data_IF_304068077427
#
_entry.id   IF_304068077427
#
_cell.length_a   1.000
_cell.length_b   1.000
_cell.length_c   1.000
_cell.angle_alpha   90.00
_cell.angle_beta   90.00
_cell.angle_gamma   90.00
#
_symmetry.space_group_name_H-M   'P 1'
#
loop_
_entity.id
_entity.type
_entity.pdbx_description
1 polymer ?
#
# COMPACT_ATOMS: atom_id res chain seq x y z
N UNK A 1 -20.00 13.62 15.39
CA UNK A 1 -20.55 12.77 16.69
C UNK A 1 -19.32 11.81 16.99
N UNK A 2 -18.84 11.10 16.80
CA UNK A 2 -17.44 10.54 17.00
C UNK A 2 -16.30 10.85 17.14
N UNK A 3 -16.00 12.18 16.36
CA UNK A 3 -14.67 12.91 16.41
C UNK A 3 -14.87 13.88 17.67
N UNK A 4 -16.12 14.22 17.96
CA UNK A 4 -16.04 14.68 19.29
C UNK A 4 -15.77 13.94 20.69
N UNK A 5 -16.77 12.60 20.52
CA UNK A 5 -16.69 11.70 21.61
C UNK A 5 -15.10 11.03 22.05
N UNK A 6 -14.61 11.05 20.62
CA UNK A 6 -12.66 10.85 21.11
C UNK A 6 -12.21 11.79 21.42
N UNK A 7 -12.62 13.12 20.90
CA UNK A 7 -11.79 14.17 21.53
C UNK A 7 -12.45 14.31 23.26
N UNK A 8 -13.51 13.68 24.10
CA UNK A 8 -13.89 13.66 25.07
C UNK A 8 -13.30 12.84 26.36
N UNK A 9 -13.50 11.64 25.22
CA UNK A 9 -12.61 10.76 26.31
C UNK A 9 -11.18 10.19 25.87
N UNK A 10 -10.67 10.65 24.97
CA UNK A 10 -8.99 10.24 24.95
C UNK A 10 -8.40 11.98 25.13
N UNK A 11 -9.13 12.84 25.79
CA UNK A 11 -8.59 13.88 26.43
C UNK A 11 -8.33 14.97 24.52
N UNK A 12 -8.01 16.39 25.15
CA UNK A 12 -7.59 17.12 23.94
C UNK A 12 -6.10 16.60 23.72
N UNK A 13 -5.71 15.56 22.90
CA UNK A 13 -4.41 15.17 22.56
C UNK A 13 -4.14 15.14 21.29
N UNK A 14 -3.06 15.97 20.59
CA UNK A 14 -2.53 16.87 19.64
C UNK A 14 -2.36 15.42 18.54
N UNK A 15 -2.24 14.14 19.67
CA UNK A 15 -2.13 12.79 18.35
C UNK A 15 -3.90 12.21 18.36
N UNK A 16 -4.54 12.16 19.00
CA UNK A 16 -6.65 12.04 18.64
C UNK A 16 -6.82 13.00 17.68
N UNK A 17 -6.23 14.16 17.48
CA UNK A 17 -6.68 15.59 16.35
C UNK A 17 -6.40 14.80 15.47
N UNK A 18 -5.12 14.72 15.44
CA UNK A 18 -3.96 14.28 13.90
C UNK A 18 -4.20 13.26 13.18
N UNK A 19 -5.08 12.18 14.55
CA UNK A 19 -6.06 10.61 13.47
C UNK A 19 -7.03 10.85 13.10
N UNK A 20 -8.05 11.64 13.62
CA UNK A 20 -8.92 12.16 12.94
C UNK A 20 -8.78 13.11 11.64
N UNK A 21 -7.58 13.77 11.38
CA UNK A 21 -7.81 14.69 10.30
C UNK A 21 -6.82 13.51 9.65
N UNK A 22 -6.17 12.65 9.54
CA UNK A 22 -5.78 11.95 8.28
C UNK A 22 -7.01 11.03 7.88
N UNK A 23 -7.78 10.63 9.00
CA UNK A 23 -8.74 9.85 8.45
C UNK A 23 -10.18 10.57 7.27
N UNK A 24 -10.06 12.03 8.13
CA UNK A 24 -10.80 13.04 7.70
C UNK A 24 -10.79 13.35 5.86
N UNK A 25 -9.37 13.04 6.10
CA UNK A 25 -8.58 13.41 4.56
C UNK A 25 -9.28 12.37 3.27
N UNK A 26 -8.87 11.59 3.72
CA UNK A 26 -9.88 10.30 3.04
C UNK A 26 -11.33 10.55 1.91
N UNK A 27 -12.26 10.74 3.34
CA UNK A 27 -13.36 11.41 2.68
C UNK A 27 -13.39 12.82 1.95
N UNK A 28 -12.33 13.65 2.39
CA UNK A 28 -12.61 15.16 1.98
C UNK A 28 -12.26 14.88 0.74
N UNK A 29 -11.06 13.88 0.37
CA UNK A 29 -10.41 13.76 -1.34
C UNK A 29 -11.49 13.30 -2.13
N UNK A 30 -12.20 12.08 -1.51
CA UNK A 30 -13.67 11.40 -2.62
C UNK A 30 -14.33 12.98 -2.71
N UNK A 31 -14.89 13.17 -1.56
CA UNK A 31 -15.80 14.07 -1.95
C UNK A 31 -15.27 15.28 -2.95
N UNK A 32 -14.04 15.54 -2.82
CA UNK A 32 -13.42 16.78 -3.88
C UNK A 32 -13.09 15.61 -5.46
N UNK A 33 -13.14 14.72 -5.28
CA UNK A 33 -13.49 14.13 -6.82
C UNK A 33 -14.46 13.76 -7.36
N UNK A 34 -15.41 13.41 -6.27
CA UNK A 34 -16.48 12.90 -6.50
C UNK A 34 -17.49 14.11 -6.71
N UNK A 35 -17.72 15.40 -6.30
CA UNK A 35 -18.36 16.82 -6.07
C UNK A 35 -17.40 17.62 -7.11
N UNK A 36 -16.78 17.94 -7.50
CA UNK A 36 -15.56 18.50 -8.77
C UNK A 36 -16.13 17.86 -10.24
N UNK A 37 -17.63 18.01 -10.07
CA UNK A 37 -18.14 17.64 -12.03
C UNK A 37 -17.24 18.69 -12.99
N UNK A 38 -16.23 19.60 -12.71
CA UNK A 38 -15.62 19.98 -13.40
C UNK A 38 -13.90 19.98 -13.56
N UNK A 39 -13.64 18.71 -13.00
CA UNK A 39 -12.15 17.96 -12.98
C UNK A 39 -12.37 17.50 -15.05
N UNK A 40 -11.76 18.40 -15.73
CA UNK A 40 -12.26 18.32 -16.75
C UNK A 40 -11.81 17.18 -17.86
N UNK A 41 -11.02 16.23 -17.00
CA UNK A 41 -10.24 15.01 -17.67
C UNK A 41 -10.16 14.06 -16.64
N UNK A 42 -10.49 12.70 -16.53
CA UNK A 42 -10.07 11.84 -15.91
C UNK A 42 -8.14 11.71 -15.86
N UNK A 43 -7.87 11.85 -17.09
CA UNK A 43 -6.87 11.70 -17.69
C UNK A 43 -5.80 12.70 -17.09
N UNK A 44 -6.39 13.75 -16.81
CA UNK A 44 -5.24 14.82 -15.64
C UNK A 44 -5.38 13.99 -14.58
N UNK A 45 -6.50 13.91 -14.14
CA UNK A 45 -5.65 13.43 -12.58
C UNK A 45 -4.87 12.21 -12.28
N UNK A 46 -5.53 11.31 -13.44
CA UNK A 46 -4.54 9.88 -13.40
C UNK A 46 -2.84 10.37 -13.86
N UNK A 47 -2.61 10.91 -15.05
CA UNK A 47 -1.33 11.41 -15.47
C UNK A 47 -1.14 12.45 -14.48
N UNK A 48 -1.60 13.13 -13.30
CA UNK A 48 -0.76 14.05 -11.98
C UNK A 48 -0.64 12.99 -11.41
N UNK A 49 -1.22 12.02 -10.81
CA UNK A 49 -0.91 10.98 -10.09
C UNK A 49 -0.12 10.28 -10.33
N UNK A 50 0.28 9.69 -11.49
CA UNK A 50 1.54 9.12 -12.04
C UNK A 50 2.76 9.97 -11.80
N UNK A 51 2.70 11.28 -12.73
CA UNK A 51 3.90 11.88 -12.45
C UNK A 51 4.13 12.57 -10.84
N UNK A 52 3.66 12.21 -9.90
CA UNK A 52 4.08 12.23 -8.48
C UNK A 52 4.66 11.05 -8.24
N UNK A 53 4.16 9.74 -8.37
CA UNK A 53 4.96 8.81 -8.22
C UNK A 53 6.06 8.29 -9.04
N UNK A 54 6.05 9.57 -10.13
CA UNK A 54 7.56 8.94 -11.11
C UNK A 54 8.56 10.00 -10.65
N UNK A 55 7.98 11.26 -9.65
CA UNK A 55 8.86 12.32 -8.98
C UNK A 55 9.71 11.71 -7.66
N UNK A 56 8.37 11.09 -7.19
CA UNK A 56 8.76 10.25 -5.70
C UNK A 56 9.82 9.18 -5.88
N UNK A 57 9.57 8.43 -6.87
CA UNK A 57 10.58 7.19 -7.07
C UNK A 57 12.19 8.21 -7.64
N UNK A 58 12.14 8.98 -8.45
CA UNK A 58 13.78 9.62 -8.60
C UNK A 58 14.06 10.10 -7.65
N UNK A 59 13.20 10.75 -6.23
CA UNK A 59 14.06 11.35 -5.77
C UNK A 59 14.46 10.25 -4.80
N UNK A 60 13.78 9.03 -4.36
CA UNK A 60 14.48 7.63 -3.83
C UNK A 60 15.94 7.38 -4.65
N UNK A 61 15.50 7.39 -5.97
CA UNK A 61 16.62 6.71 -6.63
C UNK A 61 17.66 8.10 -6.63
N UNK A 62 18.10 8.99 -6.76
CA UNK A 62 18.84 10.02 -6.65
C UNK A 62 19.36 9.76 -5.03
N UNK A 63 18.41 10.05 -3.91
CA UNK A 63 19.23 9.83 -2.36
C UNK A 63 20.18 8.31 -2.23
N UNK A 64 19.62 7.33 -2.88
CA UNK A 64 20.10 6.19 -2.89
C UNK A 64 21.21 6.67 -3.63
N UNK A 65 21.61 6.92 -5.02
CA UNK A 65 22.46 7.07 -5.56
C UNK A 65 23.72 7.81 -4.70
N UNK A 66 23.57 9.08 -4.58
CA UNK A 66 24.08 9.96 -4.21
C UNK A 66 24.84 9.85 -2.35
N UNK A 67 23.85 8.82 -1.92
CA UNK A 67 23.98 8.57 -0.44
C UNK A 67 23.45 10.20 0.53
N UNK A 68 22.50 10.39 0.18
CA UNK A 68 22.01 11.97 0.83
C UNK A 68 20.59 11.47 1.05
N UNK A 69 20.02 12.36 2.19
CA UNK A 69 18.53 11.77 2.67
C UNK A 69 18.47 10.65 3.58
N UNK A 70 17.90 10.39 4.22
CA UNK A 70 16.99 9.51 5.64
C UNK A 70 17.37 7.91 5.08
N UNK A 71 17.98 7.07 5.91
CA UNK A 71 18.07 5.65 5.63
C UNK A 71 16.95 5.38 5.89
N UNK A 72 16.62 4.11 5.45
CA UNK A 72 15.16 3.03 5.95
C UNK A 72 15.01 2.95 7.57
N UNK A 73 16.13 2.50 7.75
CA UNK A 73 16.75 1.64 9.13
C UNK A 73 17.95 2.54 9.75
N UNK A 74 18.55 2.31 10.84
CA UNK A 74 19.05 3.16 11.50
C UNK A 74 20.65 2.16 11.50
N UNK A 75 20.73 0.89 11.66
CA UNK A 75 21.72 0.26 11.63
C UNK A 75 21.61 -0.45 10.07
N UNK A 76 21.39 -0.39 8.56
CA UNK A 76 21.18 -1.24 7.90
C UNK A 76 22.20 -0.32 6.96
N UNK A 77 22.92 -0.60 6.03
CA UNK A 77 23.31 -0.15 4.78
C UNK A 77 22.16 -0.10 3.42
N UNK A 78 21.29 -0.60 3.59
CA UNK A 78 20.44 -0.78 2.22
C UNK A 78 19.02 -0.56 2.86
N UNK A 79 18.68 0.88 1.32
CA UNK A 79 17.22 1.39 1.81
C UNK A 79 17.29 2.88 1.87
N UNK A 80 16.56 3.07 1.80
CA UNK A 80 16.53 4.56 1.38
C UNK A 80 15.05 5.35 1.66
N UNK A 81 14.53 6.24 2.64
CA UNK A 81 13.21 6.81 2.59
C UNK A 81 13.40 8.20 1.82
N UNK A 82 14.61 8.44 1.63
CA UNK A 82 15.34 9.71 0.92
C UNK A 82 14.62 10.95 1.85
N UNK A 83 13.67 11.80 1.63
CA UNK A 83 13.25 13.21 2.21
C UNK A 83 11.76 12.36 2.79
N UNK A 84 11.32 11.58 2.69
CA UNK A 84 9.94 11.12 3.40
C UNK A 84 10.08 10.84 4.42
N UNK A 85 9.08 11.32 5.44
CA UNK A 85 8.53 10.60 6.91
C UNK A 85 8.79 9.73 7.31
N UNK A 86 7.81 8.83 6.21
CA UNK A 86 7.44 7.51 6.56
C UNK A 86 7.70 7.01 5.32
N UNK A 87 8.73 5.38 6.02
CA UNK A 87 9.02 4.80 4.59
C UNK A 87 7.49 4.01 3.83
N UNK A 88 7.03 3.56 4.80
CA UNK A 88 5.88 2.71 4.62
C UNK A 88 4.98 3.20 4.02
N UNK A 89 4.60 4.56 4.00
CA UNK A 89 3.54 5.56 3.33
C UNK A 89 4.55 5.78 1.66
N UNK A 90 5.30 6.61 1.63
CA UNK A 90 6.20 6.34 0.38
C UNK A 90 5.94 5.30 -0.57
N UNK A 91 6.39 4.01 0.06
CA UNK A 91 6.93 2.94 -0.30
C UNK A 91 5.00 2.17 -0.63
N UNK A 92 4.08 2.44 -0.27
CA UNK A 92 2.69 1.54 -0.73
C UNK A 92 2.23 2.79 -1.79
N UNK A 93 2.47 4.33 -1.09
CA UNK A 93 1.85 5.29 -2.33
C UNK A 93 2.58 5.18 -3.79
N UNK A 94 3.94 4.48 -3.81
CA UNK A 94 4.56 4.38 -5.15
C UNK A 94 3.60 3.12 -5.70
N UNK A 95 3.76 2.57 -5.18
CA UNK A 95 2.98 0.57 -5.47
C UNK A 95 1.72 1.03 -6.18
N UNK A 96 0.95 1.71 -5.19
CA UNK A 96 -0.95 2.01 -6.10
C UNK A 96 -0.51 2.91 -7.15
N UNK A 97 0.89 3.85 -7.16
CA UNK A 97 1.43 4.61 -8.44
C UNK A 97 1.47 4.22 -9.67
N UNK A 98 2.38 2.97 -9.21
CA UNK A 98 3.20 1.96 -10.30
C UNK A 98 1.46 0.97 -10.84
N UNK A 99 0.75 0.41 -10.38
CA UNK A 99 -0.76 -0.24 -10.89
C UNK A 99 -1.40 0.74 -11.33
N UNK A 100 -1.68 2.01 -11.27
CA UNK A 100 -2.49 2.91 -11.79
C UNK A 100 -1.55 3.25 -13.41
N UNK A 101 0.11 3.42 -13.51
CA UNK A 101 0.79 3.12 -14.53
C UNK A 101 0.87 2.01 -15.74
N UNK A 102 0.56 0.88 -14.76
CA UNK A 102 0.21 -0.40 -15.71
C UNK A 102 -0.79 -0.35 -16.07
N UNK A 103 -1.78 -0.06 -15.72
CA UNK A 103 -3.41 0.52 -15.94
C UNK A 103 -3.35 1.16 -17.30
N UNK A 104 -3.25 2.57 -17.22
CA UNK A 104 -2.97 3.41 -18.13
C UNK A 104 -2.18 3.18 -19.31
N UNK A 105 -0.74 2.64 -19.11
CA UNK A 105 -0.27 1.55 -20.38
C UNK A 105 -1.02 0.67 -21.08
N UNK A 106 -1.94 -0.11 -20.35
CA UNK A 106 -3.05 -1.45 -21.17
C UNK A 106 -3.76 -0.93 -21.78
N UNK A 107 -4.38 0.64 -21.31
CA UNK A 107 -5.42 1.35 -21.77
C UNK A 107 -5.33 1.97 -22.61
N UNK A 108 -4.05 3.12 -22.89
CA UNK A 108 -3.65 3.83 -23.81
C UNK A 108 -2.67 3.59 -24.65
N UNK A 109 -1.81 2.23 -24.61
CA UNK A 109 -0.99 1.47 -25.36
C UNK A 109 0.14 2.31 -25.19
N UNK A 110 0.42 3.74 -24.42
CA UNK A 110 1.60 4.75 -24.41
C UNK A 110 3.08 4.03 -23.81
N UNK A 111 4.07 4.00 -24.34
CA UNK A 111 4.90 3.52 -23.50
C UNK A 111 5.62 4.51 -22.54
N UNK A 112 5.21 5.81 -22.34
CA UNK A 112 5.74 6.68 -21.36
C UNK A 112 5.05 6.20 -20.29
N UNK A 113 4.21 5.15 -19.92
CA UNK A 113 3.04 4.81 -18.89
C UNK A 113 4.15 3.61 -18.24
N UNK A 114 4.43 2.43 -19.56
CA UNK A 114 5.40 1.79 -18.98
C UNK A 114 6.71 2.04 -18.26
N UNK A 115 7.36 3.30 -18.78
CA UNK A 115 8.15 3.85 -18.16
C UNK A 115 8.83 4.15 -17.15
N UNK A 116 7.36 4.94 -16.68
CA UNK A 116 6.63 5.34 -15.37
C UNK A 116 6.80 3.91 -14.68
N UNK A 117 5.78 2.80 -14.75
CA UNK A 117 5.67 2.02 -13.89
C UNK A 117 7.33 1.05 -14.08
N UNK A 118 8.00 1.33 -14.93
CA UNK A 118 9.81 0.36 -14.44
C UNK A 118 10.14 1.65 -13.70
N UNK A 119 10.50 2.71 -13.52
CA UNK A 119 10.98 3.69 -12.73
C UNK A 119 10.60 3.65 -11.45
N UNK A 120 8.78 3.42 -11.11
CA UNK A 120 8.67 3.58 -9.94
C UNK A 120 8.37 2.13 -9.41
N UNK A 121 8.72 1.30 -9.97
CA UNK A 121 9.37 -0.09 -9.45
C UNK A 121 10.62 -0.78 -9.00
N UNK A 122 11.96 0.56 -9.27
CA UNK A 122 13.40 0.70 -9.46
C UNK A 122 13.12 1.62 -7.86
N UNK A 123 12.56 2.62 -7.97
CA UNK A 123 11.98 3.77 -6.87
C UNK A 123 12.05 2.56 -5.35
N UNK A 124 10.73 1.87 -6.02
CA UNK A 124 10.08 0.97 -4.37
C UNK A 124 11.02 -0.22 -3.98
N UNK A 125 11.81 -1.00 -4.73
CA UNK A 125 12.73 -1.41 -4.57
C UNK A 125 13.91 -0.97 -3.76
N UNK A 126 14.02 0.61 -4.27
CA UNK A 126 15.37 1.04 -3.13
C UNK A 126 15.09 2.01 -1.63
N UNK A 127 13.08 1.49 -1.44
CA UNK A 127 12.87 1.82 0.00
C UNK A 127 13.69 0.81 1.13
N UNK A 128 13.75 -0.52 0.29
CA UNK A 128 14.61 -1.39 1.20
C UNK A 128 13.23 -2.15 2.39
N UNK A 129 11.92 -1.88 2.30
CA UNK A 129 10.95 -2.64 3.11
C UNK A 129 10.57 -4.31 2.09
N UNK A 130 10.37 -5.09 2.98
CA UNK A 130 9.87 -6.47 2.51
C UNK A 130 8.87 -6.05 1.68
N UNK A 131 7.47 -4.94 2.51
CA UNK A 131 6.46 -4.77 1.85
C UNK A 131 6.61 -4.07 0.36
N UNK A 132 7.45 -3.41 0.04
CA UNK A 132 7.84 -2.59 -1.34
C UNK A 132 8.46 -3.85 -2.25
N UNK A 133 9.28 -4.40 -2.10
CA UNK A 133 9.52 -5.85 -2.41
C UNK A 133 8.50 -6.43 -3.12
N UNK A 134 8.27 -7.43 -2.21
CA UNK A 134 6.51 -8.28 -2.89
C UNK A 134 5.90 -7.49 -3.55
N UNK A 135 5.29 -6.34 -3.29
CA UNK A 135 4.59 -5.63 -3.51
C UNK A 135 4.42 -5.30 -5.20
N UNK A 136 5.93 -4.95 -5.07
CA UNK A 136 7.04 -4.58 -6.42
C UNK A 136 6.52 -5.84 -7.16
N UNK A 137 6.89 -7.13 -6.97
CA UNK A 137 7.39 -8.32 -7.74
C UNK A 137 5.67 -9.06 -7.81
N UNK A 138 4.33 -8.46 -7.09
CA UNK A 138 3.11 -9.17 -7.32
C UNK A 138 3.00 -8.14 -8.19
N UNK A 139 2.77 -6.85 -8.60
CA UNK A 139 2.73 -6.03 -9.46
C UNK A 139 3.21 -6.49 -10.90
N UNK A 140 4.30 -6.76 -10.83
CA UNK A 140 5.10 -7.15 -12.56
C UNK A 140 4.79 -8.65 -12.41
N UNK A 141 4.38 -9.49 -11.56
CA UNK A 141 3.47 -10.83 -11.90
C UNK A 141 2.43 -10.61 -12.11
N UNK A 142 1.38 -9.73 -12.25
CA UNK A 142 0.43 -8.93 -12.30
C UNK A 142 0.23 -8.58 -13.73
N UNK A 143 1.45 -8.00 -13.61
CA UNK A 143 1.68 -7.32 -15.07
C UNK A 143 1.69 -8.62 -16.16
N UNK A 144 2.42 -9.02 -15.85
CA UNK A 144 2.89 -10.38 -16.71
C UNK A 144 1.67 -11.48 -17.39
N UNK A 145 0.89 -11.90 -16.16
CA UNK A 145 -0.59 -12.45 -16.43
C UNK A 145 -1.45 -11.76 -17.67
N UNK A 146 -1.54 -10.67 -16.99
CA UNK A 146 -2.45 -9.64 -17.50
C UNK A 146 -2.23 -9.99 -19.06
N UNK A 147 -0.89 -10.14 -19.36
CA UNK A 147 -0.21 -9.53 -21.29
C UNK A 147 0.13 -10.93 -21.95
N UNK A 148 0.33 -11.98 -20.97
CA UNK A 148 0.34 -13.21 -21.29
C UNK A 148 -1.26 -14.27 -21.95
N UNK A 149 -1.97 -14.21 -19.99
CA UNK A 149 -3.40 -15.28 -20.15
C UNK A 149 -4.39 -14.57 -20.52
N UNK A 150 -4.10 -13.20 -20.34
CA UNK A 150 -5.92 -12.50 -20.36
C UNK A 150 -5.79 -11.58 -21.26
N UNK A 151 -7.37 -12.31 -21.89
CA UNK A 151 -8.09 -11.50 -22.76
C UNK A 151 -9.25 -9.77 -22.37
N UNK A 152 -8.65 -9.07 -22.37
CA UNK A 152 -9.39 -8.16 -21.70
C UNK A 152 -10.96 -7.23 -22.82
N UNK A 153 -11.74 -6.73 -22.65
CA UNK A 153 -13.05 -6.55 -23.26
C UNK A 153 -12.31 -5.64 -24.19
N UNK A 154 -11.25 -4.64 -24.01
CA UNK A 154 -10.51 -3.16 -23.71
C UNK A 154 -9.30 -3.55 -24.30
N UNK A 155 -8.72 -4.33 -24.12
CA UNK A 155 -6.96 -4.64 -24.26
C UNK A 155 -6.79 -6.02 -24.88
N UNK A 156 -6.11 -6.42 -26.42
CA UNK A 156 -5.39 -7.17 -26.72
C UNK A 156 -4.02 -7.10 -26.19
N UNK A 157 -3.01 -7.80 -26.03
CA UNK A 157 -1.47 -7.79 -25.76
C UNK A 157 -1.12 -8.14 -27.39
N UNK A 158 -0.31 -7.22 -28.00
CA UNK A 158 0.67 -7.19 -29.02
C UNK A 158 1.43 -8.46 -28.81
N UNK A 159 1.85 -9.33 -29.88
CA UNK A 159 2.97 -10.37 -29.53
C UNK A 159 4.08 -9.98 -29.26
N UNK A 160 4.42 -8.78 -30.01
CA UNK A 160 5.92 -8.51 -29.39
C UNK A 160 6.26 -8.37 -28.16
N UNK A 161 4.99 -7.71 -27.46
CA UNK A 161 5.11 -7.53 -26.04
C UNK A 161 5.05 -8.74 -24.92
N UNK A 162 4.60 -9.76 -25.81
CA UNK A 162 3.85 -11.14 -24.63
C UNK A 162 5.52 -11.49 -24.85
N UNK A 163 6.16 -11.67 -26.24
CA UNK A 163 7.96 -12.09 -26.04
C UNK A 163 8.43 -11.60 -25.47
N UNK A 164 8.43 -10.14 -25.17
CA UNK A 164 9.15 -8.99 -24.11
C UNK A 164 9.29 -9.86 -22.74
N UNK A 165 7.87 -9.73 -22.47
CA UNK A 165 7.75 -10.21 -21.02
C UNK A 165 8.15 -11.65 -21.04
N UNK A 166 7.75 -12.26 -21.63
CA UNK A 166 8.46 -14.35 -21.54
C UNK A 166 10.14 -13.73 -21.29
N UNK A 167 10.62 -13.02 -22.27
CA UNK A 167 12.18 -13.02 -22.31
C UNK A 167 12.57 -12.34 -20.82
N UNK A 168 11.20 -11.59 -20.47
CA UNK A 168 11.84 -11.18 -19.00
C UNK A 168 11.49 -11.83 -18.28
N UNK A 169 10.57 -12.49 -17.69
CA UNK A 169 10.20 -13.73 -16.74
C UNK A 169 11.70 -14.41 -16.89
N UNK A 170 11.85 -15.19 -18.00
CA UNK A 170 13.07 -15.87 -18.44
C UNK A 170 14.15 -15.27 -17.78
N UNK A 171 14.79 -14.26 -17.66
CA UNK A 171 16.07 -13.77 -17.08
C UNK A 171 16.20 -13.47 -16.00
N UNK A 172 14.97 -13.46 -15.34
CA UNK A 172 14.57 -13.02 -13.54
C UNK A 172 14.73 -14.46 -13.39
N UNK A 173 13.97 -15.49 -13.63
CA UNK A 173 14.40 -16.77 -13.23
C UNK A 173 15.59 -16.99 -13.45
N UNK A 174 16.11 -17.26 -14.54
CA UNK A 174 17.95 -17.49 -14.38
C UNK A 174 18.44 -17.13 -13.27
N UNK A 175 18.26 -15.41 -13.24
CA UNK A 175 18.93 -14.81 -12.06
C UNK A 175 18.43 -15.45 -10.66
N UNK A 176 17.43 -15.58 -10.25
CA UNK A 176 17.04 -16.30 -9.38
C UNK A 176 17.65 -17.80 -9.12
N UNK A 177 17.59 -18.44 -9.74
CA UNK A 177 18.22 -19.76 -9.99
C UNK A 177 19.35 -19.38 -9.57
N UNK A 178 20.24 -19.05 -10.30
CA UNK A 178 21.89 -18.60 -9.87
C UNK A 178 22.09 -18.43 -8.38
N UNK A 179 20.90 -17.26 -7.96
CA UNK A 179 21.03 -17.25 -7.02
C UNK A 179 20.78 -17.92 -5.84
N UNK A 180 19.89 -18.87 -6.01
CA UNK A 180 19.83 -20.19 -5.12
C UNK A 180 20.83 -20.71 -4.79
N UNK A 181 21.63 -21.09 -6.28
CA UNK A 181 23.04 -21.93 -6.44
C UNK A 181 23.68 -21.26 -5.58
N UNK A 182 24.24 -19.84 -5.71
CA UNK A 182 24.84 -19.45 -4.85
C UNK A 182 24.96 -19.58 -3.06
N UNK A 183 23.72 -19.18 -3.16
CA UNK A 183 23.10 -19.05 -1.55
C UNK A 183 23.36 -20.79 -1.05
N UNK A 184 23.29 -21.87 -1.77
CA UNK A 184 23.40 -23.11 -1.32
C UNK A 184 25.05 -23.95 -1.13
N UNK A 185 26.02 -22.75 -2.32
CA UNK A 185 27.43 -23.03 -2.20
C UNK A 185 28.01 -22.22 -1.54
N UNK A 186 27.80 -21.08 -0.98
CA UNK A 186 28.26 -20.61 -0.04
C UNK A 186 27.70 -20.48 1.39
N UNK A 187 28.47 -21.54 2.07
CA UNK A 187 27.99 -22.27 3.58
C UNK A 187 28.05 -21.17 4.55
N UNK A 188 26.93 -21.17 5.35
CA UNK A 188 27.19 -20.70 6.95
C UNK A 188 26.68 -19.25 7.04
N UNK A 189 27.01 -18.01 6.53
CA UNK A 189 26.51 -16.73 6.68
C UNK A 189 25.18 -16.44 5.94
N UNK A 190 24.60 -16.15 4.95
CA UNK A 190 23.96 -16.16 3.86
C UNK A 190 22.74 -17.24 4.31
N UNK A 191 22.75 -18.40 4.90
CA UNK A 191 21.92 -19.55 5.18
C UNK A 191 21.44 -18.85 6.06
N UNK A 192 22.00 -18.53 7.22
CA UNK A 192 21.49 -17.74 8.41
C UNK A 192 20.75 -16.21 8.54
N UNK A 193 21.59 -15.75 7.28
CA UNK A 193 20.59 -14.50 7.07
C UNK A 193 19.40 -14.75 6.16
N UNK A 194 19.25 -15.77 5.25
CA UNK A 194 18.28 -16.58 5.23
C UNK A 194 17.13 -17.28 5.68
N UNK A 195 17.48 -18.33 6.99
CA UNK A 195 16.62 -18.80 7.87
C UNK A 195 16.23 -17.41 8.89
N UNK A 196 16.75 -16.38 9.30
CA UNK A 196 16.68 -14.80 9.80
C UNK A 196 15.79 -14.38 8.69
N UNK A 197 15.79 -14.06 7.67
CA UNK A 197 14.88 -13.70 6.68
C UNK A 197 13.43 -14.66 6.55
N UNK A 198 13.62 -15.82 6.86
CA UNK A 198 12.51 -16.59 6.90
C UNK A 198 11.44 -16.88 8.14
N UNK A 199 12.48 -16.48 9.03
CA UNK A 199 12.06 -16.77 10.59
C UNK A 199 11.31 -15.01 10.70
N UNK A 200 12.21 -14.14 10.63
CA UNK A 200 11.78 -12.61 10.23
C UNK A 200 10.20 -12.77 9.35
N UNK A 201 9.95 -13.53 8.30
CA UNK A 201 8.80 -13.51 7.59
C UNK A 201 7.53 -14.12 8.29
N UNK A 202 8.11 -15.50 9.18
CA UNK A 202 7.53 -15.95 9.57
C UNK A 202 7.16 -15.82 11.19
N UNK A 203 7.74 -14.89 11.60
CA UNK A 203 7.92 -13.98 13.27
C UNK A 203 7.91 -13.10 12.72
N UNK A 204 6.76 -12.54 12.71
CA UNK A 204 6.56 -10.84 12.47
C UNK A 204 7.40 -10.00 13.39
N UNK A 205 8.53 -9.67 12.52
CA UNK A 205 8.99 -8.84 12.70
C UNK A 205 8.96 -7.85 14.28
N UNK A 206 9.06 -8.54 15.28
CA UNK A 206 8.72 -7.78 16.79
C UNK A 206 7.46 -7.55 16.64
N UNK A 207 6.52 -8.14 15.75
CA UNK A 207 5.22 -7.18 16.18
C UNK A 207 4.16 -8.07 16.21
N UNK A 208 4.51 -9.13 16.65
CA UNK A 208 3.97 -10.44 17.60
C UNK A 208 3.79 -9.51 18.94
N UNK A 209 4.50 -9.23 19.67
CA UNK A 209 4.52 -8.55 20.91
C UNK A 209 3.60 -7.21 20.84
N UNK A 210 3.46 -6.70 19.76
CA UNK A 210 2.72 -5.22 19.91
C UNK A 210 1.57 -5.56 19.25
N UNK A 211 0.51 -6.75 18.63
CA UNK A 211 -0.27 -7.49 18.35
C UNK A 211 -0.73 -8.26 19.83
N UNK A 212 0.21 -8.90 20.15
CA UNK A 212 -0.44 -9.51 21.85
C UNK A 212 -0.86 -8.53 23.08
N UNK A 213 -0.16 -7.32 22.80
CA UNK A 213 -0.33 -6.47 23.59
C UNK A 213 -1.78 -5.58 22.95
N UNK A 214 -1.40 -5.38 22.04
CA UNK A 214 -3.05 -4.88 21.40
C UNK A 214 -4.42 -5.46 21.72
N UNK A 215 -4.29 -7.05 21.67
CA UNK A 215 -4.70 -8.11 22.01
C UNK A 215 -5.57 -7.78 23.38
N UNK A 216 -4.66 -8.01 24.19
CA UNK A 216 -4.75 -8.10 25.59
C UNK A 216 -5.68 -7.18 26.09
N UNK A 217 -5.26 -5.67 25.04
CA UNK A 217 -5.65 -4.50 25.70
C UNK A 217 -7.61 -4.67 25.52
N UNK A 218 -7.27 -4.68 24.40
CA UNK A 218 -8.86 -5.10 23.48
C UNK A 218 -10.02 -5.89 24.43
N UNK A 219 -8.94 -6.68 24.78
CA UNK A 219 -9.51 -7.96 25.73
C UNK A 219 -9.99 -7.69 26.95
N UNK A 220 -9.69 -6.33 27.34
CA UNK A 220 -10.02 -5.64 28.92
C UNK A 220 -11.05 -4.28 28.42
N UNK A 221 -11.93 -4.50 27.33
CA UNK A 221 -12.78 -3.54 26.72
C UNK A 221 -13.80 -3.60 27.41
N UNK A 222 -14.52 -2.78 28.14
CA UNK A 222 -15.90 -2.54 28.25
C UNK A 222 -16.93 -2.43 26.75
N UNK A 223 -17.95 -2.41 27.32
CA UNK A 223 -19.06 -2.60 25.71
C UNK A 223 -18.96 -1.18 25.48
N UNK A 224 -19.02 -0.08 25.64
CA UNK A 224 -18.26 1.21 25.28
C UNK A 224 -17.07 1.54 24.66
N UNK A 225 -15.97 0.69 24.94
CA UNK A 225 -14.81 0.44 24.50
C UNK A 225 -14.66 0.16 23.16
N UNK A 226 -15.43 -1.28 23.16
CA UNK A 226 -15.70 -1.95 22.03
C UNK A 226 -16.35 -1.08 20.66
N UNK A 227 -17.29 -0.65 21.51
CA UNK A 227 -18.15 0.28 20.15
C UNK A 227 -17.39 1.45 19.96
N UNK A 228 -16.66 1.91 20.61
CA UNK A 228 -16.74 3.39 20.24
C UNK A 228 -14.68 3.51 20.32
N UNK A 229 -14.04 2.50 20.82
CA UNK A 229 -12.59 2.57 20.90
C UNK A 229 -12.32 3.78 21.99
N UNK A 230 -10.76 3.27 22.40
CA UNK A 230 -10.23 4.45 23.21
C UNK A 230 -9.52 5.40 23.08
N UNK A 231 -9.29 5.43 21.64
CA UNK A 231 -8.93 6.97 21.24
C UNK A 231 -7.12 6.51 21.64
N UNK A 232 -6.48 7.52 22.17
CA UNK A 232 -5.39 7.57 22.75
C UNK A 232 -4.71 7.16 23.98
N UNK A 233 -5.99 6.49 24.51
CA UNK A 233 -5.56 5.11 25.77
C UNK A 233 -5.27 4.43 25.61
N UNK A 234 -6.13 3.87 24.71
CA UNK A 234 -5.78 2.41 24.18
C UNK A 234 -3.91 1.97 23.88
N UNK A 235 -3.28 3.54 23.05
CA UNK A 235 -1.90 2.87 22.98
C UNK A 235 -1.50 3.08 24.52
N UNK A 236 -1.59 4.15 25.34
CA UNK A 236 -0.86 4.26 26.19
C UNK A 236 -1.42 3.08 27.38
N UNK A 237 -2.55 2.02 26.99
CA UNK A 237 -2.34 0.78 27.64
C UNK A 237 -1.78 -0.26 27.36
N UNK A 238 -1.51 -0.47 25.65
CA UNK A 238 -0.66 -1.06 24.96
C UNK A 238 0.44 -0.85 25.67
N UNK A 239 1.31 0.10 26.15
CA UNK A 239 3.22 0.32 26.88
C UNK A 239 2.90 -0.66 27.95
N UNK A 240 1.94 -0.79 29.06
CA UNK A 240 1.81 -1.54 29.69
C UNK A 240 2.37 -2.74 29.83
N UNK A 241 2.32 -3.50 28.26
CA UNK A 241 2.52 -4.70 27.92
C UNK A 241 3.48 -4.61 27.21
N UNK A 242 4.01 -3.88 26.38
CA UNK A 242 5.14 -3.58 25.90
C UNK A 242 6.60 -3.10 26.64
N UNK A 243 6.76 -2.77 27.34
CA UNK A 243 7.77 -2.43 28.37
C UNK A 243 8.75 -1.05 27.63
N UNK A 244 8.28 -0.63 26.40
CA UNK A 244 8.80 0.61 25.71
C UNK A 244 8.79 1.93 26.38
N UNK A 245 9.26 2.82 26.37
CA UNK A 245 9.58 4.33 26.81
C UNK A 245 8.55 4.72 26.62
N UNK A 246 8.08 4.61 25.03
CA UNK A 246 7.05 5.41 24.19
C UNK A 246 5.19 4.39 23.65
N UNK A 247 4.24 5.50 23.77
CA UNK A 247 3.12 4.39 23.29
C UNK A 247 3.35 4.18 22.14
N UNK A 248 3.31 3.23 21.77
CA UNK A 248 3.34 2.47 20.65
C UNK A 248 1.91 2.05 19.92
N UNK A 249 2.00 1.98 18.19
CA UNK A 249 0.33 1.30 17.33
C UNK A 249 1.14 0.03 17.63
N UNK A 250 -0.13 -1.48 17.16
CA UNK A 250 0.38 -2.42 16.92
C UNK A 250 0.59 -2.45 15.52
N UNK A 251 0.75 -1.86 14.40
CA UNK A 251 1.00 -1.72 13.28
C UNK A 251 0.21 -2.78 12.41
N UNK A 252 -0.83 -2.65 12.64
CA UNK A 252 -1.82 -3.93 12.04
C UNK A 252 -3.29 -2.81 11.96
N UNK A 253 -3.44 -2.19 10.78
CA UNK A 253 -4.42 -1.06 11.08
C UNK A 253 -5.80 -1.42 11.47
N UNK A 254 -6.27 -3.01 10.88
CA UNK A 254 -7.58 -2.97 11.56
C UNK A 254 -7.84 -3.10 12.94
N UNK A 255 -6.49 -3.43 13.89
CA UNK A 255 -6.63 -3.65 15.50
C UNK A 255 -6.33 -2.56 15.90
N UNK A 256 -5.82 -1.40 15.44
CA UNK A 256 -4.97 -0.01 15.90
C UNK A 256 -6.81 0.73 15.93
N UNK A 257 -7.43 0.71 14.36
CA UNK A 257 -8.49 1.38 14.12
C UNK A 257 -9.48 0.57 15.49
N UNK A 258 -9.56 -0.68 16.03
CA UNK A 258 -10.69 -1.16 16.21
C UNK A 258 -10.27 -0.57 17.92
N UNK A 259 -8.91 0.18 18.08
CA UNK A 259 -8.60 -0.29 19.48
C UNK A 259 -8.64 1.57 20.14
N UNK A 260 -8.80 2.03 19.09
CA UNK A 260 -8.45 3.79 18.88
C UNK A 260 -9.57 4.16 18.56
N UNK A 261 -10.91 3.64 18.06
CA UNK A 261 -12.27 4.04 17.21
C UNK A 261 -13.36 3.20 17.70
N UNK A 262 -12.44 1.78 17.95
CA UNK A 262 -13.88 0.62 18.15
C UNK A 262 -14.66 0.31 17.08
N UNK A 263 -15.35 -0.74 17.08
CA UNK A 263 -16.30 -1.43 16.15
C UNK A 263 -16.46 -0.37 14.72
N UNK A 264 -17.70 -0.03 15.74
CA UNK A 264 -18.30 1.29 14.57
C UNK A 264 -17.98 2.03 13.67
N UNK A 265 -17.03 2.71 13.90
CA UNK A 265 -16.07 3.39 13.16
C UNK A 265 -15.09 2.96 12.07
N UNK A 266 -14.78 1.64 12.74
CA UNK A 266 -13.59 0.82 12.20
C UNK A 266 -14.27 0.32 10.68
N UNK A 267 -15.42 -0.12 11.03
CA UNK A 267 -16.47 -0.55 10.29
C UNK A 267 -16.47 0.31 8.74
N UNK A 268 -17.26 1.50 9.13
CA UNK A 268 -17.02 2.68 8.01
C UNK A 268 -15.92 2.60 7.32
N UNK A 269 -15.07 3.04 7.94
CA UNK A 269 -13.40 2.91 7.14
C UNK A 269 -12.95 1.75 6.40
N UNK A 270 -13.04 0.54 6.97
CA UNK A 270 -12.45 -0.68 6.34
C UNK A 270 -13.65 -0.87 5.16
N UNK A 271 -14.90 -0.80 5.46
CA UNK A 271 -15.69 -1.21 4.12
C UNK A 271 -15.94 -0.63 2.91
N UNK A 272 -15.48 0.41 2.62
CA UNK A 272 -15.15 1.43 1.39
C UNK A 272 -14.85 0.81 0.69
N UNK A 273 -13.15 0.39 0.79
CA UNK A 273 -12.09 -0.28 -0.29
C UNK A 273 -12.64 -1.74 -0.03
N UNK A 274 -13.52 -2.47 1.13
CA UNK A 274 -13.43 -3.73 1.18
C UNK A 274 -14.34 -4.03 0.07
N UNK A 275 -15.76 -2.98 -0.30
CA UNK A 275 -16.91 -2.92 -0.71
C UNK A 275 -16.28 -2.81 -2.39
N UNK A 276 -15.95 -1.90 -2.52
CA UNK A 276 -15.04 -1.53 -3.60
C UNK A 276 -14.38 -2.61 -4.43
N UNK A 277 -13.31 -3.80 -3.62
CA UNK A 277 -12.68 -4.71 -4.10
C UNK A 277 -14.05 -5.76 -4.58
N UNK A 278 -14.87 -6.25 -3.23
CA UNK A 278 -15.61 -7.23 -4.05
C UNK A 278 -16.64 -6.91 -5.52
N UNK A 279 -17.22 -5.84 -5.83
CA UNK A 279 -17.86 -4.92 -6.84
C UNK A 279 -16.90 -5.24 -8.18
N UNK A 280 -15.42 -4.54 -7.51
CA UNK A 280 -14.52 -4.96 -9.23
C UNK A 280 -13.94 -6.20 -9.33
N UNK A 281 -14.06 -7.53 -8.30
CA UNK A 281 -14.06 -8.79 -8.75
C UNK A 281 -15.67 -9.34 -9.07
N UNK A 282 -16.79 -9.00 -8.91
CA UNK A 282 -17.79 -9.57 -9.31
C UNK A 282 -17.49 -8.71 -11.18
N UNK A 283 -17.19 -7.35 -11.02
CA UNK A 283 -17.13 -6.80 -12.42
C UNK A 283 -16.02 -7.40 -13.24
N UNK A 284 -14.97 -7.61 -12.57
CA UNK A 284 -14.02 -8.09 -13.28
C UNK A 284 -14.29 -9.91 -14.32
N UNK A 285 -14.97 -10.52 -13.20
CA UNK A 285 -15.60 -12.17 -13.60
C UNK A 285 -16.91 -11.95 -14.85
N UNK A 286 -17.45 -10.92 -14.77
CA UNK A 286 -18.59 -10.47 -15.71
C UNK A 286 -18.16 -10.52 -16.87
N UNK A 287 -16.93 -8.95 -17.07
CA UNK A 287 -17.00 -8.35 -18.13
C UNK A 287 -15.27 -8.68 -19.02
N UNK A 288 -14.64 -8.29 -18.08
CA UNK A 288 -12.91 -9.32 -17.88
C UNK A 288 -12.51 -7.45 -18.45
N UNK A 289 -13.34 -6.20 -17.26
CA UNK A 289 -12.98 -5.83 -17.48
C UNK A 289 -11.29 -4.85 -16.99
N UNK A 290 -10.03 -4.21 -18.10
CA UNK A 290 -9.03 -4.43 -17.56
C UNK A 290 -8.94 -3.21 -15.99
N UNK A 291 -9.80 -2.18 -16.13
CA UNK A 291 -9.67 -1.17 -14.96
C UNK A 291 -10.24 -2.30 -13.53
N UNK A 292 -11.32 -3.02 -13.72
CA UNK A 292 -12.11 -3.85 -12.86
C UNK A 292 -10.55 -4.85 -12.16
N UNK A 293 -9.35 -5.56 -13.20
CA UNK A 293 -8.77 -6.06 -13.16
C UNK A 293 -7.41 -5.39 -11.96
N UNK A 294 -6.56 -3.75 -12.42
CA UNK A 294 -5.67 -3.63 -11.82
C UNK A 294 -6.41 -2.74 -10.51
N UNK A 295 -8.01 -2.87 -10.17
CA UNK A 295 -8.36 -1.89 -9.40
C UNK A 295 -8.53 -3.38 -8.04
N UNK A 296 -8.72 -4.68 -8.78
CA UNK A 296 -8.94 -5.54 -7.89
C UNK A 296 -7.32 -5.80 -6.90
N UNK A 297 -6.58 -5.53 -7.84
CA UNK A 297 -4.67 -5.70 -7.38
C UNK A 297 -4.66 -4.04 -6.65
N UNK A 298 -4.88 -3.07 -7.02
CA UNK A 298 -4.47 -2.06 -6.33
C UNK A 298 -5.64 -2.66 -5.17
N UNK A 299 -6.82 -2.57 -5.16
CA UNK A 299 -7.31 -2.81 -3.18
C UNK A 299 -6.46 -4.06 -2.76
N UNK A 300 -6.47 -4.96 -3.20
CA UNK A 300 -5.99 -6.21 -2.80
C UNK A 300 -4.48 -5.67 -1.79
N UNK A 301 -3.67 -4.77 -2.65
CA UNK A 301 -2.62 -4.48 -2.37
C UNK A 301 -3.02 -3.97 -0.98
N UNK A 302 -3.26 -2.60 -1.16
CA UNK A 302 -3.41 -1.83 0.09
C UNK A 302 -4.25 -2.57 1.45
N UNK A 303 -5.34 -3.61 1.06
CA UNK A 303 -5.79 -4.09 2.19
C UNK A 303 -4.60 -4.93 3.07
N UNK A 304 -3.97 -5.93 2.10
CA UNK A 304 -2.92 -6.53 2.43
C UNK A 304 -1.81 -6.06 3.42
N UNK A 305 -1.60 -4.89 2.79
CA UNK A 305 -0.66 -3.85 3.46
C UNK A 305 -1.04 -2.99 4.71
N UNK A 306 -2.50 -2.83 4.60
CA UNK A 306 -3.42 -2.21 6.22
C UNK A 306 -2.94 -3.37 6.95
N UNK A 307 -3.13 -4.65 6.33
CA UNK A 307 -3.14 -5.94 7.59
C UNK A 307 -1.88 -6.34 7.91
N UNK A 308 -0.97 -6.22 7.45
CA UNK A 308 0.58 -6.06 7.81
C UNK A 308 1.58 -5.52 7.53
N UNK A 309 1.46 -4.41 7.28
CA UNK A 309 2.81 -3.28 7.04
C UNK A 309 2.06 -2.31 7.93
N UNK A 310 1.10 -1.91 8.27
CA UNK A 310 0.21 -1.17 8.75
C UNK A 310 0.02 0.42 8.31
N UNK A 311 -0.53 1.40 8.61
CA UNK A 311 -0.29 2.98 8.53
C UNK A 311 -1.20 3.09 7.18
N UNK A 312 -1.84 1.97 6.93
CA UNK A 312 -2.23 2.22 5.21
C UNK A 312 -3.92 3.15 5.72
N UNK A 313 -4.24 3.21 6.59
CA UNK A 313 -5.46 3.74 6.83
C UNK A 313 -5.31 4.97 7.34
N UNK A 314 -4.21 5.28 7.85
CA UNK A 314 -3.70 6.31 8.67
C UNK A 314 -2.74 7.16 7.73
N UNK A 315 -2.17 6.85 6.78
CA UNK A 315 -1.95 7.19 5.84
C UNK A 315 -2.54 8.60 5.18
N UNK A 316 -2.49 9.78 5.31
CA UNK A 316 -3.17 10.58 4.15
C UNK A 316 -2.99 10.64 2.55
N UNK A 317 -1.40 10.30 2.51
CA UNK A 317 -0.89 10.26 0.92
C UNK A 317 -1.30 9.08 0.12
N UNK A 318 -1.18 7.93 1.51
CA UNK A 318 -1.59 6.56 0.56
C UNK A 318 -3.35 6.74 0.24
N UNK A 319 -3.86 7.75 1.31
CA UNK A 319 -5.65 7.69 1.12
C UNK A 319 -6.11 8.42 0.01
N UNK A 320 -5.06 9.60 -0.11
CA UNK A 320 -5.37 10.39 -1.20
C UNK A 320 -5.22 9.53 -2.51
N UNK A 321 -4.44 8.68 -2.70
CA UNK A 321 -4.13 7.98 -4.27
C UNK A 321 -5.21 7.00 -3.82
N UNK A 322 -5.50 6.43 -2.93
CA UNK A 322 -6.58 5.03 -2.90
C UNK A 322 -8.40 6.09 -3.62
N UNK A 323 -8.20 7.48 -2.98
CA UNK A 323 -9.24 8.02 -3.62
C UNK A 323 -9.38 8.06 -4.77
N UNK A 324 -7.94 8.17 -5.57
CA UNK A 324 -8.61 7.90 -7.19
C UNK A 324 -8.80 6.71 -7.86
N UNK A 325 -8.52 5.60 -7.20
CA UNK A 325 -8.78 4.48 -7.75
C UNK A 325 -10.43 4.57 -7.79
N UNK A 326 -10.50 4.89 -6.21
CA UNK A 326 -12.08 4.58 -5.61
C UNK A 326 -13.08 5.42 -7.04
N UNK A 327 -12.87 6.59 -7.01
CA UNK A 327 -13.62 7.67 -8.18
C UNK A 327 -13.33 6.99 -9.80
N UNK A 328 -12.30 6.40 -10.46
CA UNK A 328 -12.32 5.77 -11.61
C UNK A 328 -13.04 4.48 -11.47
N UNK A 329 -13.12 3.61 -10.38
CA UNK A 329 -14.18 2.59 -10.22
C UNK A 329 -15.58 3.05 -10.38
N UNK A 330 -16.10 4.35 -9.69
CA UNK A 330 -17.24 4.82 -9.54
C UNK A 330 -17.76 5.82 -10.90
N UNK A 331 -16.87 6.15 -11.48
CA UNK A 331 -17.37 6.81 -12.98
C UNK A 331 -16.65 5.73 -14.38
N UNK A 332 -16.31 4.69 -13.89
CA UNK A 332 -15.48 3.78 -15.27
C UNK A 332 -16.70 3.67 -16.43
N UNK A 333 -17.55 3.98 -16.38
CA UNK A 333 -18.69 4.04 -17.57
C UNK A 333 -18.51 5.30 -18.51
N UNK A 334 -17.59 6.42 -17.87
CA UNK A 334 -18.21 7.89 -18.09
C UNK A 334 -15.85 7.84 -18.38
N UNK A 335 -15.27 6.80 -18.22
CA UNK A 335 -13.82 7.19 -18.51
C UNK A 335 -13.53 6.68 -20.15
N UNK A 336 -13.68 7.72 -20.83
CA UNK A 336 -13.50 7.55 -22.25
C UNK A 336 -11.68 7.94 -22.09
N UNK A 337 -10.76 7.52 -21.61
CA UNK A 337 -9.14 7.73 -21.88
C UNK A 337 -9.02 7.27 -23.39
N UNK A 338 -8.86 8.47 -23.79
CA UNK A 338 -8.39 8.69 -25.38
C UNK A 338 -6.44 9.32 -25.11
#
# INVERSE_FOLDING_TARGET
>A
FLSVYQLIIGGFSSRTFMMLIKILNFYFVISLLLGCKYFSSYTQVVRSAIWYGVIAAFILIYCFVFKVGYGSYTDETFGTKGFFVAMNDVGLTILLLNILACYSFQKTKNNNYLLASLVMSGGACLVGSMACFFGTAFILLSFAISVLFMDFEDYKSSRTLKIIVVLFLFVIFNFLVIKIITIIQEDSFLSRKYADIMEVFLSASGRDRLIDAAVRTIGNFNVFDWFFGKGNLFLIENQRYLHFEAPKEAEVDPIDLIGQSGIIFSFFILYIPIKKLFSCIKGFFKKHNILDYWSVIALFMFIGHACYGGHAYTSPLVLSYLAVFIYLIDNKNKINIS
#
